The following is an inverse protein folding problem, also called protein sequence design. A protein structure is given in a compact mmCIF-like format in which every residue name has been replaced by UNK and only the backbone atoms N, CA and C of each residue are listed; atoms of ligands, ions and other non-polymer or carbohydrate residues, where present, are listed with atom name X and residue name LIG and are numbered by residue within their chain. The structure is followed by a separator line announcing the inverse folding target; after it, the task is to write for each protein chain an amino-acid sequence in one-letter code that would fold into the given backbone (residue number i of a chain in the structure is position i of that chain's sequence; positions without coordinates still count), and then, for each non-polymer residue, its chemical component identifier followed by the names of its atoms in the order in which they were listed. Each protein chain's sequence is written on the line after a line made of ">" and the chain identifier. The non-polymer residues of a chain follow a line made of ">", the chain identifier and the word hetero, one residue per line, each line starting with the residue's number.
data_IF_259515083372
#
_entry.id   IF_259515083372
#
_cell.length_a   1.000
_cell.length_b   1.000
_cell.length_c   1.000
_cell.angle_alpha   90.00
_cell.angle_beta   90.00
_cell.angle_gamma   90.00
#
_symmetry.space_group_name_H-M   'P 1'
#
loop_
_entity.id
_entity.type
_entity.pdbx_description
1 polymer ?
#
# COMPACT_ATOMS: atom_id res chain seq x y z
N UNK A 1 7.15 32.75 -15.13
CA UNK A 1 6.04 32.52 -16.48
C UNK A 1 6.89 31.48 -17.52
N UNK A 2 6.51 30.36 -17.23
CA UNK A 2 6.89 29.14 -18.32
C UNK A 2 6.14 28.85 -19.20
N UNK A 3 6.81 28.91 -20.80
CA UNK A 3 6.04 28.93 -21.54
C UNK A 3 5.23 28.09 -21.82
N UNK A 4 3.78 27.97 -22.15
CA UNK A 4 2.38 26.64 -22.19
C UNK A 4 2.67 26.61 -24.17
N UNK A 5 4.25 25.64 -24.21
CA UNK A 5 3.96 24.84 -25.57
C UNK A 5 4.08 23.57 -25.42
N UNK A 6 3.02 22.40 -24.62
CA UNK A 6 3.24 21.41 -24.91
C UNK A 6 1.45 20.85 -25.28
N UNK A 7 0.98 21.47 -26.30
CA UNK A 7 -0.23 21.09 -26.37
C UNK A 7 -0.62 21.32 -28.04
N UNK A 8 0.15 20.34 -28.90
CA UNK A 8 -0.34 20.03 -30.22
C UNK A 8 -0.13 18.95 -31.49
N UNK A 9 -0.35 18.07 -31.36
CA UNK A 9 -1.31 17.40 -32.69
C UNK A 9 -1.96 16.00 -32.38
N UNK A 10 -2.72 15.79 -31.62
CA UNK A 10 -4.23 15.06 -32.05
C UNK A 10 -5.38 15.36 -30.42
N UNK A 11 -6.21 16.54 -30.98
CA UNK A 11 -7.51 16.92 -30.70
C UNK A 11 -8.56 15.93 -30.56
N UNK A 12 -9.09 14.85 -30.29
CA UNK A 12 -10.14 14.00 -30.81
C UNK A 12 -11.29 13.96 -29.58
N UNK A 13 -11.83 15.05 -28.07
CA UNK A 13 -12.05 15.12 -27.53
C UNK A 13 -13.81 15.43 -27.72
N UNK A 14 -14.72 14.29 -27.70
CA UNK A 14 -16.13 14.55 -27.63
C UNK A 14 -16.72 14.47 -26.50
N UNK A 15 -16.57 15.78 -25.75
CA UNK A 15 -17.42 16.07 -24.40
C UNK A 15 -17.46 17.58 -24.27
N UNK A 16 -18.95 17.79 -23.73
CA UNK A 16 -19.68 19.04 -23.66
C UNK A 16 -18.86 19.54 -22.29
N UNK A 17 -18.08 20.29 -22.81
CA UNK A 17 -17.47 21.59 -21.28
C UNK A 17 -18.02 22.66 -21.31
N UNK A 18 -19.45 22.79 -21.15
CA UNK A 18 -20.79 24.09 -21.14
C UNK A 18 -19.93 24.19 -19.18
N UNK A 19 -19.63 23.76 -18.95
CA UNK A 19 -19.98 23.86 -17.33
C UNK A 19 -18.47 24.19 -16.68
N UNK A 20 -17.04 23.46 -17.20
CA UNK A 20 -15.95 23.79 -16.96
C UNK A 20 -15.27 24.92 -17.93
N UNK A 21 -15.64 25.62 -18.86
CA UNK A 21 -14.87 26.84 -19.31
C UNK A 21 -15.36 28.05 -18.10
N UNK A 22 -16.07 28.22 -17.37
CA UNK A 22 -16.78 29.02 -16.72
C UNK A 22 -16.12 28.64 -15.23
N UNK A 23 -15.55 27.76 -14.93
CA UNK A 23 -14.13 27.78 -13.68
C UNK A 23 -13.18 28.60 -13.80
N UNK A 24 -12.91 29.44 -12.85
CA UNK A 24 -12.16 30.26 -12.73
C UNK A 24 -10.58 29.41 -12.59
N UNK A 25 -9.66 29.96 -13.75
CA UNK A 25 -8.42 28.87 -13.95
C UNK A 25 -8.32 28.20 -14.67
N UNK A 26 -9.28 27.40 -15.40
CA UNK A 26 -9.81 26.24 -16.04
C UNK A 26 -9.86 27.15 -17.60
N UNK A 27 -9.21 27.01 -18.78
CA UNK A 27 -9.45 27.35 -19.60
C UNK A 27 -8.27 28.38 -20.18
N UNK A 28 -7.17 28.03 -21.29
CA UNK A 28 -6.86 29.27 -22.02
C UNK A 28 -7.09 29.02 -23.56
N UNK A 29 -7.46 29.15 -24.28
CA UNK A 29 -7.22 28.93 -26.22
C UNK A 29 -7.14 27.77 -26.24
N UNK A 30 -7.93 26.89 -26.21
CA UNK A 30 -7.89 25.35 -26.55
C UNK A 30 -9.25 25.13 -27.48
N UNK A 31 -9.03 24.34 -28.77
CA UNK A 31 -10.18 24.09 -29.53
C UNK A 31 -11.45 23.40 -28.69
N UNK A 32 -12.51 23.41 -28.66
CA UNK A 32 -13.33 22.70 -28.26
C UNK A 32 -13.49 21.02 -27.87
N UNK A 33 -12.16 20.73 -28.93
CA UNK A 33 -11.81 19.00 -28.73
C UNK A 33 -10.46 18.58 -28.17
N UNK A 34 -10.58 19.57 -27.20
CA UNK A 34 -9.11 19.28 -26.18
C UNK A 34 -9.48 19.03 -25.06
N UNK A 35 -9.00 18.10 -24.26
CA UNK A 35 -8.98 17.86 -22.80
C UNK A 35 -8.82 19.61 -22.19
N UNK A 36 -9.54 19.83 -20.61
CA UNK A 36 -9.58 20.57 -20.32
C UNK A 36 -8.04 21.25 -19.42
N UNK A 37 -7.34 22.27 -19.80
CA UNK A 37 -6.35 22.90 -19.16
C UNK A 37 -6.62 23.67 -17.92
N UNK A 38 -6.18 23.10 -16.69
CA UNK A 38 -6.54 23.66 -15.07
C UNK A 38 -5.23 23.93 -14.50
N UNK A 39 -4.47 24.12 -15.07
CA UNK A 39 -3.20 23.89 -14.53
C UNK A 39 -2.80 25.11 -13.57
N UNK A 40 -2.35 24.88 -12.24
CA UNK A 40 -2.44 25.55 -10.91
C UNK A 40 -3.75 26.24 -10.74
N UNK A 41 -5.23 25.72 -11.49
CA UNK A 41 -6.04 26.46 -10.97
C UNK A 41 -6.69 26.43 -9.77
N UNK A 42 -7.33 26.64 -9.09
CA UNK A 42 -8.21 27.20 -7.72
C UNK A 42 -9.35 26.64 -7.87
N UNK A 43 -9.36 25.43 -7.34
CA UNK A 43 -10.86 24.81 -7.19
C UNK A 43 -11.28 24.03 -5.92
N UNK A 44 -10.72 24.96 -4.85
CA UNK A 44 -11.41 24.13 -3.94
C UNK A 44 -12.52 24.56 -2.90
N UNK A 45 -12.89 23.33 -2.53
CA UNK A 45 -14.43 23.02 -2.10
C UNK A 45 -15.60 22.94 -3.08
N UNK A 46 -15.16 22.80 -4.56
CA UNK A 46 -16.05 22.39 -5.65
C UNK A 46 -16.53 21.46 -5.94
N UNK A 47 -18.08 21.61 -6.11
CA UNK A 47 -18.76 20.40 -6.87
C UNK A 47 -18.71 19.93 -8.34
N UNK A 48 -17.96 18.99 -8.33
CA UNK A 48 -17.58 18.41 -9.41
C UNK A 48 -17.72 17.01 -9.75
N UNK A 49 -19.01 16.72 -9.21
CA UNK A 49 -19.00 15.21 -9.13
C UNK A 49 -19.73 14.46 -10.48
N UNK A 50 -19.04 13.32 -10.97
CA UNK A 50 -19.86 13.04 -12.34
C UNK A 50 -19.13 13.39 -13.25
N UNK A 51 -17.80 14.82 -12.86
CA UNK A 51 -17.12 15.55 -13.89
C UNK A 51 -16.74 14.76 -15.06
N UNK A 52 -16.74 15.42 -16.43
CA UNK A 52 -15.82 14.66 -17.08
C UNK A 52 -14.51 15.09 -17.43
N UNK A 53 -13.47 15.21 -16.93
CA UNK A 53 -12.44 14.95 -17.06
C UNK A 53 -11.01 14.11 -17.55
N UNK A 54 -11.52 13.22 -18.30
CA UNK A 54 -10.31 12.49 -18.76
C UNK A 54 -9.16 13.32 -19.62
N UNK A 55 -8.21 12.91 -19.12
CA UNK A 55 -7.07 13.91 -20.01
C UNK A 55 -6.76 15.44 -19.41
N UNK A 56 -7.54 15.33 -18.80
CA UNK A 56 -7.41 16.84 -18.09
C UNK A 56 -6.19 17.38 -17.92
N UNK A 57 -5.69 18.48 -17.54
CA UNK A 57 -4.67 18.87 -17.28
C UNK A 57 -4.75 19.56 -15.99
N UNK A 58 -4.30 19.22 -14.65
CA UNK A 58 -4.67 19.72 -13.49
C UNK A 58 -3.30 19.60 -12.82
N UNK A 59 -1.75 19.71 -13.28
CA UNK A 59 -1.35 20.11 -12.86
C UNK A 59 -0.93 21.46 -11.63
N UNK A 60 -0.33 20.99 -10.80
CA UNK A 60 -0.49 21.92 -9.81
C UNK A 60 -1.67 21.96 -8.98
N UNK A 61 -2.93 21.72 -9.79
CA UNK A 61 -3.97 22.18 -9.51
C UNK A 61 -4.43 22.09 -7.68
N UNK A 62 -5.11 23.62 -7.47
CA UNK A 62 -5.73 23.46 -5.43
C UNK A 62 -7.08 22.94 -5.83
N UNK A 63 -6.67 21.85 -5.69
CA UNK A 63 -8.40 20.39 -5.60
C UNK A 63 -8.90 20.50 -3.96
N UNK A 64 -8.32 20.53 -3.19
CA UNK A 64 -8.73 20.52 -1.67
C UNK A 64 -9.92 20.39 -1.23
N UNK A 65 -10.68 19.80 -0.58
CA UNK A 65 -11.90 19.49 -0.38
C UNK A 65 -12.80 19.48 -1.29
N UNK A 66 -12.32 19.24 -2.34
CA UNK A 66 -13.38 19.29 -4.00
C UNK A 66 -14.11 17.66 -3.56
N UNK A 67 -15.45 18.03 -4.28
CA UNK A 67 -16.60 16.35 -4.61
C UNK A 67 -16.00 16.29 -6.15
N UNK A 68 -15.03 15.33 -6.38
CA UNK A 68 -14.89 14.71 -7.35
C UNK A 68 -15.81 13.10 -7.46
N UNK A 69 -16.25 12.74 -6.80
CA UNK A 69 -17.14 11.51 -6.50
C UNK A 69 -17.88 10.83 -7.96
N UNK A 70 -17.32 9.61 -8.35
CA UNK A 70 -17.83 9.22 -10.04
C UNK A 70 -17.18 9.84 -11.07
N UNK A 71 -16.28 11.45 -10.75
CA UNK A 71 -15.60 11.98 -11.59
C UNK A 71 -14.92 10.98 -12.51
N UNK A 72 -14.98 11.30 -14.21
CA UNK A 72 -14.09 10.91 -14.86
C UNK A 72 -12.81 11.30 -15.24
N UNK A 73 -11.28 10.83 -14.33
CA UNK A 73 -10.26 11.12 -14.42
C UNK A 73 -9.12 10.69 -15.11
N UNK A 74 -9.43 9.68 -15.53
CA UNK A 74 -8.65 8.95 -16.60
C UNK A 74 -7.99 9.25 -17.33
N UNK A 75 -6.72 9.03 -17.68
CA UNK A 75 -5.43 9.69 -17.98
C UNK A 75 -5.41 10.89 -17.85
N UNK A 76 -6.10 12.03 -16.68
CA UNK A 76 -5.56 13.03 -16.52
C UNK A 76 -4.51 13.25 -15.98
N UNK A 77 -3.43 14.54 -15.86
CA UNK A 77 -2.39 15.28 -15.29
C UNK A 77 -2.62 15.47 -14.21
N UNK A 78 -2.36 15.10 -13.07
CA UNK A 78 -2.67 15.78 -11.26
C UNK A 78 -1.35 15.87 -10.96
N UNK A 79 -0.51 15.86 -11.54
CA UNK A 79 1.07 15.87 -11.03
C UNK A 79 1.53 17.59 -10.00
N UNK A 80 1.49 16.53 -9.13
CA UNK A 80 2.12 17.88 -8.15
C UNK A 80 0.27 18.48 -7.69
N UNK A 81 -0.59 17.86 -7.83
CA UNK A 81 -2.16 18.22 -7.11
C UNK A 81 -2.69 18.47 -5.53
N UNK A 82 -3.18 19.35 -5.32
CA UNK A 82 -3.45 19.20 -3.86
C UNK A 82 -4.79 19.03 -3.69
N UNK A 83 -5.16 17.38 -3.42
CA UNK A 83 -6.28 16.47 -3.33
C UNK A 83 -6.58 16.35 -1.33
N UNK A 84 -5.61 17.15 -0.86
CA UNK A 84 -6.29 17.14 0.84
C UNK A 84 -7.84 17.41 1.14
N UNK A 85 -8.39 16.09 1.92
CA UNK A 85 -9.44 16.18 2.04
C UNK A 85 -10.53 15.97 1.06
N UNK A 86 -10.32 16.07 -0.10
CA UNK A 86 -10.90 15.86 -1.60
C UNK A 86 -12.21 14.25 -1.38
N UNK A 87 -12.98 14.60 -2.14
CA UNK A 87 -14.43 13.35 -2.19
C UNK A 87 -14.14 12.89 -3.01
N UNK A 88 -13.33 11.81 -3.51
CA UNK A 88 -12.65 10.91 -5.04
C UNK A 88 -13.59 9.58 -5.25
N UNK A 89 -14.37 9.24 -4.23
CA UNK A 89 -15.28 8.22 -3.94
C UNK A 89 -15.82 7.33 -5.28
N UNK A 90 -15.57 6.56 -5.98
CA UNK A 90 -15.97 5.41 -7.04
C UNK A 90 -15.38 6.76 -8.08
N UNK A 91 -14.25 7.27 -8.10
CA UNK A 91 -13.84 8.31 -9.12
C UNK A 91 -13.02 7.06 -10.09
N UNK A 92 -13.17 7.56 -11.37
CA UNK A 92 -11.96 6.47 -12.46
C UNK A 92 -10.60 7.67 -13.03
N UNK A 93 -9.74 6.98 -11.69
CA UNK A 93 -8.46 7.30 -12.52
C UNK A 93 -7.87 6.91 -12.99
N UNK A 94 -8.01 6.18 -13.82
CA UNK A 94 -7.24 4.83 -14.64
C UNK A 94 -6.26 5.57 -15.79
N UNK A 95 -4.78 5.29 -15.21
CA UNK A 95 -3.95 5.68 -16.18
C UNK A 95 -3.26 6.80 -15.84
N UNK A 96 -4.41 7.26 -15.08
CA UNK A 96 -3.91 9.12 -14.63
C UNK A 96 -2.18 9.31 -13.97
N UNK A 97 -1.66 10.52 -14.08
CA UNK A 97 -0.82 10.89 -13.70
C UNK A 97 -0.89 11.67 -12.00
N UNK A 98 -0.33 11.33 -11.68
CA UNK A 98 -0.98 11.63 -9.55
C UNK A 98 1.25 11.77 -9.05
N UNK A 99 1.80 12.14 -9.58
CA UNK A 99 3.39 12.30 -9.39
C UNK A 99 3.54 13.23 -8.74
N UNK A 100 3.68 12.71 -6.96
CA UNK A 100 4.01 13.60 -5.89
C UNK A 100 2.45 14.45 -5.34
N UNK A 101 1.41 14.15 -6.01
CA UNK A 101 0.23 14.17 -5.43
C UNK A 101 0.02 14.23 -3.67
N UNK A 102 -0.36 15.23 -3.27
CA UNK A 102 -1.02 15.09 -1.81
C UNK A 102 -2.63 15.07 -2.14
N UNK A 103 -2.35 13.44 -1.37
CA UNK A 103 -4.00 12.89 -1.13
C UNK A 103 -4.33 12.97 0.40
N UNK A 104 -3.83 13.90 1.12
CA UNK A 104 -4.00 13.27 2.47
C UNK A 104 -5.18 13.19 3.28
N UNK A 105 -5.57 12.10 3.68
CA UNK A 105 -7.40 11.98 4.41
C UNK A 105 -8.08 12.57 2.96
N UNK A 106 -7.79 12.13 1.89
CA UNK A 106 -9.53 12.50 1.09
C UNK A 106 -9.76 10.61 0.87
N UNK A 107 -10.58 10.73 -0.01
CA UNK A 107 -11.55 9.59 0.04
C UNK A 107 -11.83 9.00 -1.24
N UNK A 108 -11.15 8.02 -1.30
CA UNK A 108 -10.76 7.04 -2.73
C UNK A 108 -11.37 5.78 -2.56
N UNK A 109 -12.58 5.71 -1.59
CA UNK A 109 -13.42 4.48 -1.64
C UNK A 109 -14.07 4.40 -2.79
N UNK A 110 -13.95 2.72 -3.64
CA UNK A 110 -14.26 2.18 -4.44
C UNK A 110 -13.67 2.92 -5.49
N UNK A 111 -12.99 3.61 -6.19
CA UNK A 111 -11.97 4.43 -7.20
C UNK A 111 -11.21 3.51 -7.24
N UNK A 112 -11.31 3.59 -9.15
CA UNK A 112 -10.15 3.02 -9.99
C UNK A 112 -8.69 3.67 -9.81
N UNK A 113 -8.20 3.06 -9.80
CA UNK A 113 -6.45 3.70 -10.24
C UNK A 113 -5.83 3.12 -10.95
N UNK A 114 -6.19 2.28 -11.70
CA UNK A 114 -5.21 1.11 -12.39
C UNK A 114 -4.25 1.67 -13.45
N UNK A 115 -3.51 1.05 -13.28
CA UNK A 115 -2.03 1.50 -13.89
C UNK A 115 -1.61 3.19 -13.50
N UNK A 116 -2.25 3.39 -12.81
CA UNK A 116 -2.18 4.99 -12.08
C UNK A 116 -0.97 5.09 -11.69
N UNK A 117 -0.15 6.38 -12.36
CA UNK A 117 1.38 6.88 -11.17
C UNK A 117 1.11 7.60 -10.43
N UNK A 118 0.98 7.11 -9.29
CA UNK A 118 1.22 7.72 -7.89
C UNK A 118 2.85 8.02 -7.25
N UNK A 119 3.96 7.70 -7.97
CA UNK A 119 5.08 7.93 -7.88
C UNK A 119 5.55 8.94 -7.00
N UNK A 120 6.00 9.12 -5.31
CA UNK A 120 6.03 10.43 -4.22
C UNK A 120 4.49 11.19 -4.03
N UNK A 121 3.50 10.40 -3.87
CA UNK A 121 2.61 10.95 -3.96
C UNK A 121 2.19 10.82 -2.04
N UNK A 122 1.67 11.55 -1.70
CA UNK A 122 1.01 11.23 0.14
C UNK A 122 0.09 11.01 0.14
N UNK A 123 -0.43 9.90 0.85
CA UNK A 123 -1.05 9.48 0.90
C UNK A 123 -1.97 9.18 2.23
N UNK A 124 -1.11 9.56 3.07
CA UNK A 124 -1.68 9.61 4.91
C UNK A 124 -2.89 9.92 5.24
N UNK A 125 -3.27 8.78 5.77
CA UNK A 125 -4.88 8.56 6.33
C UNK A 125 -5.80 8.99 5.18
N UNK A 126 -5.61 8.67 3.67
CA UNK A 126 -6.33 8.67 2.67
C UNK A 126 -7.39 6.99 3.21
N UNK A 127 -8.65 7.35 2.87
CA UNK A 127 -9.45 6.17 2.06
C UNK A 127 -9.44 5.32 1.31
N UNK A 128 -8.82 4.31 1.08
CA UNK A 128 -8.64 3.53 -0.21
C UNK A 128 -10.03 2.32 -0.12
N UNK A 129 -10.71 2.10 0.59
CA UNK A 129 -11.39 1.13 0.61
C UNK A 129 -12.05 0.07 -0.65
N UNK A 130 -11.95 -0.88 -1.05
CA UNK A 130 -12.42 -1.15 -2.30
C UNK A 130 -11.85 -0.71 -3.07
N UNK A 131 -10.48 0.33 -3.30
CA UNK A 131 -10.42 0.37 -4.48
C UNK A 131 -9.58 -0.41 -5.27
N UNK A 132 -9.63 0.07 -7.13
CA UNK A 132 -8.67 -1.03 -7.64
C UNK A 132 -7.33 -0.17 -7.76
N UNK A 133 -5.96 -0.87 -7.58
CA UNK A 133 -4.60 -0.33 -7.87
C UNK A 133 -4.04 -1.20 -8.74
N UNK A 134 -4.99 -2.06 -9.13
CA UNK A 134 -3.99 -3.04 -10.10
C UNK A 134 -2.97 -2.44 -10.85
N UNK A 135 -1.69 -2.62 -10.94
CA UNK A 135 -0.41 -2.39 -11.87
C UNK A 135 -0.36 -0.92 -11.46
N UNK A 136 -0.66 -0.19 -10.42
CA UNK A 136 -0.16 1.32 -10.37
C UNK A 136 0.83 1.20 -9.77
N UNK A 137 2.05 2.81 -9.98
CA UNK A 137 2.73 2.87 -9.50
C UNK A 137 2.97 3.79 -8.16
N UNK A 138 3.41 3.26 -7.21
CA UNK A 138 3.45 3.81 -5.94
C UNK A 138 4.81 3.91 -5.07
N UNK A 139 5.97 3.88 -6.57
CA UNK A 139 7.41 4.16 -5.27
C UNK A 139 7.49 5.20 -4.89
N UNK A 140 8.22 5.35 -3.45
CA UNK A 140 8.93 6.53 -2.47
C UNK A 140 7.14 7.23 -1.69
N UNK A 141 6.25 6.56 -2.16
CA UNK A 141 4.77 7.18 -1.51
C UNK A 141 4.77 7.02 -0.56
N UNK A 142 3.65 7.57 0.62
CA UNK A 142 3.20 7.22 2.29
C UNK A 142 1.87 7.28 2.07
N UNK A 143 1.73 5.98 2.32
CA UNK A 143 0.36 5.48 3.18
C UNK A 143 -0.26 5.38 4.55
N UNK A 144 0.94 6.07 5.17
CA UNK A 144 0.87 5.69 6.65
C UNK A 144 -0.78 6.30 7.19
N UNK A 145 -1.29 5.36 8.13
CA UNK A 145 -2.64 5.24 8.40
C UNK A 145 -3.98 5.26 7.57
N UNK A 146 -3.43 4.89 6.25
CA UNK A 146 -4.44 4.82 5.38
C UNK A 146 -5.30 3.30 5.70
N UNK A 147 -6.55 3.77 5.28
CA UNK A 147 -7.57 2.81 4.80
C UNK A 147 -7.73 1.91 3.76
N UNK A 148 -7.38 1.16 3.34
CA UNK A 148 -7.20 0.02 2.01
C UNK A 148 -8.01 -1.04 2.29
N UNK A 149 -9.13 -1.21 2.96
CA UNK A 149 -9.43 -2.49 3.22
C UNK A 149 -10.43 -3.00 2.21
N UNK A 150 -10.12 -4.52 1.79
CA UNK A 150 -10.83 -5.11 0.56
C UNK A 150 -10.27 -4.55 -0.74
N UNK A 151 -9.49 -3.55 -0.87
CA UNK A 151 -8.75 -2.95 -2.08
C UNK A 151 -8.13 -4.02 -2.58
N UNK A 152 -7.55 -4.35 -4.28
CA UNK A 152 -6.99 -4.82 -4.98
C UNK A 152 -5.57 -3.90 -5.54
N UNK A 153 -4.40 -4.33 -4.70
CA UNK A 153 -3.31 -4.03 -5.24
C UNK A 153 -2.00 -5.26 -5.73
N UNK A 154 -3.24 -6.20 -6.46
CA UNK A 154 -2.41 -6.99 -7.44
C UNK A 154 -1.31 -6.70 -8.27
N UNK A 155 -0.54 -6.81 -8.68
CA UNK A 155 1.12 -6.06 -9.43
C UNK A 155 1.34 -5.00 -9.35
N UNK A 156 0.86 -4.51 -8.22
CA UNK A 156 1.46 -2.85 -8.12
C UNK A 156 2.85 -2.92 -7.10
N UNK A 157 3.50 -1.84 -8.01
CA UNK A 157 4.67 -1.39 -7.45
C UNK A 157 4.94 -0.59 -6.31
N UNK A 158 4.95 -1.07 -5.21
CA UNK A 158 5.29 -0.13 -3.95
C UNK A 158 6.54 -0.43 -3.41
N UNK A 159 7.98 -1.04 -3.56
CA UNK A 159 8.91 -0.85 -3.32
C UNK A 159 9.15 0.17 -2.25
N UNK A 160 9.76 0.13 -1.29
CA UNK A 160 9.87 0.97 0.22
C UNK A 160 8.91 2.17 0.36
N UNK A 161 7.75 1.66 0.12
CA UNK A 161 6.44 2.49 0.64
C UNK A 161 6.35 2.19 2.06
N UNK A 162 5.57 3.86 2.48
CA UNK A 162 5.41 3.17 3.95
C UNK A 162 3.90 3.05 4.24
N UNK A 163 3.50 2.19 4.53
CA UNK A 163 2.46 1.32 5.50
C UNK A 163 1.94 1.28 6.75
N UNK A 164 2.95 2.49 7.60
CA UNK A 164 2.72 2.04 9.07
C UNK A 164 1.40 2.57 9.46
N UNK A 165 1.10 1.23 10.14
CA UNK A 165 -0.22 1.76 10.92
C UNK A 165 -1.33 1.72 10.03
N UNK A 166 -1.12 1.41 9.04
CA UNK A 166 -2.48 1.21 7.53
C UNK A 166 -3.24 0.30 7.95
N UNK A 167 -4.08 -0.18 7.97
CA UNK A 167 -5.09 -0.70 7.42
C UNK A 167 -5.45 -1.55 6.61
N UNK A 168 -4.93 -2.25 5.70
CA UNK A 168 -5.26 -3.23 4.67
C UNK A 168 -5.97 -4.99 4.63
N UNK A 169 -6.49 -4.50 5.71
CA UNK A 169 -7.57 -6.00 6.28
C UNK A 169 -8.14 -6.39 5.16
N UNK A 170 -8.24 -7.92 4.36
CA UNK A 170 -9.18 -8.46 3.52
C UNK A 170 -9.06 -8.37 2.16
N UNK A 171 -7.28 -7.22 1.79
CA UNK A 171 -7.17 -6.91 0.44
C UNK A 171 -6.26 -8.08 0.14
N UNK A 172 -6.23 -8.18 -1.63
CA UNK A 172 -5.65 -8.54 -2.16
C UNK A 172 -4.21 -7.97 -2.96
N UNK A 173 -2.57 -8.44 -2.31
CA UNK A 173 -1.31 -7.88 -2.84
C UNK A 173 -0.73 -8.84 -3.57
N UNK A 174 -1.78 -9.86 -3.78
CA UNK A 174 -0.89 -10.99 -4.74
C UNK A 174 -0.05 -10.85 -5.92
N UNK A 175 1.26 -11.40 -5.70
CA UNK A 175 2.43 -10.77 -6.97
C UNK A 175 2.33 -9.22 -7.01
N UNK A 176 2.34 -9.04 -5.38
CA UNK A 176 2.88 -6.89 -5.02
C UNK A 176 4.83 -7.50 -4.76
N UNK A 177 4.89 -5.91 -4.92
CA UNK A 177 6.56 -5.90 -4.70
C UNK A 177 6.63 -5.09 -3.63
N UNK A 178 6.84 -5.30 -2.35
CA UNK A 178 6.96 -4.64 -0.99
C UNK A 178 8.40 -5.09 -0.63
N UNK A 179 9.48 -5.00 -1.36
CA UNK A 179 10.95 -5.41 -0.86
C UNK A 179 11.18 -3.75 -0.18
N UNK A 180 11.46 -3.62 1.01
CA UNK A 180 11.84 -2.84 1.74
C UNK A 180 10.90 -1.95 2.56
N UNK A 181 9.43 -2.44 2.40
CA UNK A 181 8.71 -1.57 2.51
C UNK A 181 8.01 -1.64 4.39
N UNK A 182 7.62 -0.80 4.29
CA UNK A 182 7.70 0.11 5.88
C UNK A 182 6.10 -0.48 6.23
N UNK A 183 5.79 -1.61 6.85
CA UNK A 183 4.72 -1.99 7.27
C UNK A 183 4.59 -2.12 8.78
N UNK A 184 5.11 -1.68 9.99
CA UNK A 184 5.25 -2.20 11.33
C UNK A 184 3.87 -1.45 11.77
N UNK A 185 3.23 -2.23 12.41
CA UNK A 185 2.06 -1.67 13.20
C UNK A 185 1.21 -2.00 12.49
N UNK A 186 0.95 -1.92 10.87
CA UNK A 186 0.15 -2.37 9.62
C UNK A 186 -0.92 -3.23 10.59
N UNK A 187 -2.47 -3.21 10.01
CA UNK A 187 -3.45 -5.03 9.56
C UNK A 187 -3.40 -5.15 8.78
N UNK A 188 -2.80 -6.69 8.50
CA UNK A 188 -3.02 -7.30 7.05
C UNK A 188 -3.89 -8.67 7.55
N UNK A 189 -5.07 -8.46 8.65
CA UNK A 189 -5.66 -9.91 8.56
C UNK A 189 -6.61 -10.08 7.61
N UNK A 190 -6.58 -11.62 7.37
CA UNK A 190 -7.01 -12.12 6.56
C UNK A 190 -6.62 -11.38 4.75
N UNK A 191 -5.77 -10.93 4.37
CA UNK A 191 -5.13 -10.38 3.58
C UNK A 191 -4.60 -11.30 2.17
N UNK A 192 -4.46 -11.18 1.19
CA UNK A 192 -4.21 -12.38 -0.12
C UNK A 192 -2.68 -11.74 -0.25
N UNK A 193 -1.44 -12.74 0.16
CA UNK A 193 -0.42 -12.08 -0.33
C UNK A 193 0.44 -13.29 -0.82
N UNK A 194 -0.35 -14.01 -1.54
CA UNK A 194 0.23 -14.91 -2.49
C UNK A 194 1.73 -14.54 -3.51
N UNK A 195 2.57 -15.01 -3.53
CA UNK A 195 3.74 -14.96 -3.98
C UNK A 195 4.40 -13.25 -4.10
N UNK A 196 3.87 -12.69 -3.10
CA UNK A 196 4.08 -11.33 -2.31
C UNK A 196 5.71 -11.37 -2.42
N UNK A 197 6.59 -10.23 -2.94
CA UNK A 197 7.89 -9.86 -2.57
C UNK A 197 8.03 -8.90 -1.66
N UNK A 198 8.21 -8.90 -0.53
CA UNK A 198 8.71 -9.01 0.95
C UNK A 198 10.16 -9.01 1.62
N UNK A 199 11.04 -8.85 0.99
CA UNK A 199 12.20 -8.82 0.84
C UNK A 199 12.65 -7.68 1.43
N UNK A 200 13.33 -8.49 2.72
CA UNK A 200 13.86 -7.07 3.87
C UNK A 200 12.83 -5.92 4.25
N UNK A 201 11.55 -6.11 4.04
CA UNK A 201 10.34 -5.61 4.48
C UNK A 201 10.02 -5.48 5.99
N UNK A 202 9.83 -4.17 6.96
CA UNK A 202 9.51 -4.23 8.10
C UNK A 202 8.15 -4.21 8.96
N UNK A 203 7.99 -5.67 8.76
CA UNK A 203 6.35 -5.99 9.27
C UNK A 203 6.31 -5.80 10.58
N UNK A 204 7.47 -5.27 11.67
CA UNK A 204 7.17 -5.40 13.07
C UNK A 204 6.11 -4.97 13.52
N UNK A 205 5.60 -5.97 14.44
CA UNK A 205 4.12 -5.74 15.43
C UNK A 205 3.20 -5.49 14.52
N UNK A 206 2.89 -6.24 12.93
CA UNK A 206 1.83 -6.37 11.93
C UNK A 206 0.88 -7.36 12.23
N UNK A 207 -0.35 -7.59 12.28
CA UNK A 207 -0.68 -7.98 11.76
C UNK A 207 -1.62 -8.92 11.05
N UNK A 208 -0.73 -10.31 10.50
CA UNK A 208 -1.18 -11.10 9.83
C UNK A 208 -2.04 -12.56 9.69
N UNK A 209 -2.73 -12.15 10.85
CA UNK A 209 -4.00 -13.35 11.28
C UNK A 209 -4.52 -13.58 10.12
N UNK A 210 -4.48 -15.04 9.66
CA UNK A 210 -5.30 -15.69 8.75
C UNK A 210 -4.66 -15.42 6.95
N UNK A 211 -3.89 -14.48 6.98
CA UNK A 211 -3.81 -13.98 5.72
C UNK A 211 -2.92 -14.83 4.88
N UNK A 212 -2.85 -14.72 3.79
CA UNK A 212 -2.41 -15.92 2.62
C UNK A 212 -1.26 -15.49 2.26
N UNK A 213 -0.25 -15.93 2.64
CA UNK A 213 1.45 -15.51 2.85
C UNK A 213 2.00 -16.79 1.45
N UNK A 214 1.20 -17.81 0.88
CA UNK A 214 1.63 -18.66 -0.02
C UNK A 214 2.42 -18.24 -0.89
N UNK A 215 3.71 -19.13 -1.22
CA UNK A 215 4.55 -18.88 -2.00
C UNK A 215 5.62 -17.14 -2.32
N UNK A 216 5.44 -16.42 -0.71
CA UNK A 216 5.72 -15.42 -0.54
C UNK A 216 6.92 -15.54 -0.11
N UNK A 217 7.51 -14.60 -0.58
CA UNK A 217 9.07 -13.84 -0.09
C UNK A 217 9.37 -12.91 0.68
N UNK A 218 9.76 -13.51 2.13
CA UNK A 218 10.17 -12.59 3.38
C UNK A 218 11.48 -12.85 3.64
N UNK A 219 12.45 -12.79 2.70
CA UNK A 219 14.13 -13.12 2.98
C UNK A 219 14.38 -12.14 3.36
N UNK A 220 14.54 -12.17 4.81
CA UNK A 220 15.60 -11.02 5.52
C UNK A 220 14.85 -9.99 5.90
N UNK A 221 13.08 -10.38 6.21
CA UNK A 221 12.25 -9.40 6.68
C UNK A 221 12.14 -9.36 8.20
N UNK A 222 11.73 -8.04 8.65
CA UNK A 222 11.72 -8.18 10.15
C UNK A 222 10.45 -7.99 10.85
N UNK A 223 9.85 -9.64 11.01
CA UNK A 223 8.25 -9.78 12.00
C UNK A 223 8.84 -9.63 13.37
N UNK A 224 9.55 -8.81 13.92
CA UNK A 224 9.63 -8.47 14.82
C UNK A 224 8.29 -8.44 16.21
N UNK A 225 7.48 -9.26 16.81
CA UNK A 225 6.20 -9.26 17.79
C UNK A 225 5.59 -9.36 16.56
N UNK A 226 5.10 -9.67 15.49
CA UNK A 226 4.57 -9.93 14.34
C UNK A 226 3.36 -11.08 14.62
N UNK A 227 2.10 -10.71 14.60
CA UNK A 227 0.99 -11.60 14.56
C UNK A 227 0.64 -12.79 13.50
N UNK A 228 1.21 -13.13 13.45
CA UNK A 228 0.89 -14.73 11.92
C UNK A 228 0.25 -15.80 12.32
N UNK A 229 -0.87 -15.96 13.36
CA UNK A 229 -1.59 -16.96 14.03
C UNK A 229 -2.39 -17.37 12.89
N UNK A 230 -2.49 -18.62 12.49
CA UNK A 230 -3.53 -18.96 11.33
C UNK A 230 -3.06 -18.67 9.79
N UNK A 231 -2.11 -18.25 9.79
CA UNK A 231 -1.69 -18.11 8.53
C UNK A 231 -1.03 -18.86 7.64
N UNK A 232 -1.51 -18.80 6.27
CA UNK A 232 -0.56 -20.10 5.48
C UNK A 232 0.30 -19.41 4.83
N UNK A 233 1.64 -19.77 5.26
CA UNK A 233 3.05 -19.59 4.97
C UNK A 233 3.66 -20.80 3.48
N UNK A 234 2.76 -21.49 3.10
CA UNK A 234 2.97 -22.62 2.74
C UNK A 234 3.91 -22.70 1.38
N UNK A 235 5.17 -23.04 1.43
CA UNK A 235 6.38 -22.74 0.26
C UNK A 235 6.56 -21.21 0.43
N UNK A 236 6.19 -20.54 1.53
CA UNK A 236 6.81 -19.00 1.71
C UNK A 236 8.63 -19.21 2.23
N UNK A 237 9.16 -18.25 1.45
CA UNK A 237 10.74 -18.06 1.87
C UNK A 237 11.11 -16.90 3.06
N UNK A 238 11.26 -17.54 4.31
CA UNK A 238 11.87 -16.78 5.60
C UNK A 238 13.43 -16.42 5.76
N UNK A 239 14.05 -16.79 4.64
CA UNK A 239 15.65 -16.98 5.19
C UNK A 239 16.39 -15.88 5.56
N UNK A 240 16.70 -15.97 6.82
CA UNK A 240 17.59 -14.52 7.51
C UNK A 240 16.35 -13.77 8.03
N UNK A 241 15.06 -13.99 8.16
CA UNK A 241 13.74 -12.91 8.78
C UNK A 241 14.19 -13.01 10.06
N UNK A 242 13.69 -12.20 11.05
CA UNK A 242 13.81 -11.79 12.14
C UNK A 242 12.12 -11.53 12.81
N UNK A 243 12.18 -13.20 13.40
CA UNK A 243 10.70 -13.70 13.70
C UNK A 243 11.06 -13.35 15.45
N UNK A 244 11.39 -12.43 16.37
CA UNK A 244 11.53 -13.03 17.56
C UNK A 244 10.62 -12.11 18.13
N UNK A 245 9.78 -12.70 19.49
CA UNK A 245 8.21 -12.19 19.57
C UNK A 245 7.18 -12.47 18.65
N UNK A 246 7.12 -13.04 17.92
CA UNK A 246 6.35 -13.25 16.35
C UNK A 246 5.69 -13.97 16.80
N UNK A 247 4.08 -14.36 16.97
CA UNK A 247 3.08 -15.49 16.70
C UNK A 247 2.70 -16.27 15.77
N UNK A 248 3.33 -17.42 15.84
CA UNK A 248 2.65 -18.24 14.67
C UNK A 248 1.46 -19.57 14.90
N UNK A 249 1.22 -19.15 15.79
CA UNK A 249 0.23 -20.07 16.41
C UNK A 249 -1.05 -20.88 15.26
N UNK A 250 -0.75 -22.04 15.23
CA UNK A 250 -1.83 -22.73 13.76
C UNK A 250 -1.14 -22.39 12.59
N UNK A 251 0.03 -21.59 12.28
CA UNK A 251 -0.31 -21.06 10.87
C UNK A 251 0.58 -22.36 10.01
N UNK A 252 0.35 -22.56 8.32
CA UNK A 252 0.84 -23.25 7.91
C UNK A 252 2.47 -23.14 7.68
N UNK A 253 3.30 -23.83 8.04
CA UNK A 253 4.79 -23.82 7.30
C UNK A 253 5.24 -24.81 6.34
N UNK A 254 4.69 -25.64 6.06
CA UNK A 254 4.49 -26.95 4.93
C UNK A 254 5.74 -26.39 3.90
N UNK A 255 6.60 -26.98 3.26
CA UNK A 255 7.54 -26.07 2.26
C UNK A 255 8.59 -24.97 2.86
N UNK A 256 7.94 -24.35 3.72
CA UNK A 256 8.69 -23.18 3.48
C UNK A 256 10.18 -22.87 4.47
N UNK A 257 10.81 -22.29 4.04
CA UNK A 257 12.15 -22.04 4.21
C UNK A 257 12.45 -20.90 5.32
N UNK A 258 13.26 -21.19 6.74
CA UNK A 258 13.35 -20.56 7.52
C UNK A 258 14.30 -20.72 7.84
N UNK A 259 15.93 -20.79 7.19
CA UNK A 259 17.51 -21.22 7.08
C UNK A 259 17.93 -19.74 8.01
N UNK A 260 18.21 -19.81 8.69
CA UNK A 260 18.78 -18.46 9.65
C UNK A 260 18.04 -17.51 9.98
N UNK A 261 16.61 -18.01 10.33
CA UNK A 261 16.00 -17.35 10.81
C UNK A 261 16.37 -16.87 12.24
N UNK A 262 15.89 -15.45 13.02
CA UNK A 262 16.24 -15.30 14.46
C UNK A 262 15.14 -15.36 15.20
N UNK A 263 14.76 -16.85 15.74
CA UNK A 263 13.59 -17.23 16.72
C UNK A 263 13.74 -16.92 18.32
N UNK A 264 15.14 -16.85 18.76
CA UNK A 264 15.00 -16.54 19.77
C UNK A 264 15.34 -15.37 20.63
N UNK A 265 15.03 -14.68 21.25
CA UNK A 265 15.21 -13.80 21.79
C UNK A 265 16.86 -13.28 22.46
N UNK A 266 17.43 -14.31 22.79
CA UNK A 266 18.77 -14.43 23.35
C UNK A 266 19.52 -14.34 21.90
N UNK A 267 19.57 -14.77 20.73
CA UNK A 267 20.09 -13.81 19.45
C UNK A 267 20.33 -12.82 18.87
N UNK A 268 18.70 -11.87 19.75
CA UNK A 268 18.31 -10.50 19.31
C UNK A 268 18.91 -9.68 20.12
N UNK A 269 19.33 -8.15 19.49
CA UNK A 269 19.67 -6.97 19.94
C UNK A 269 18.19 -5.68 20.03
N UNK A 270 17.66 -6.15 20.96
CA UNK A 270 16.62 -5.23 20.80
C UNK A 270 17.18 -3.47 20.46
N UNK A 271 18.42 -3.06 20.94
CA UNK A 271 18.85 -1.74 21.11
C UNK A 271 19.04 -1.23 19.58
N UNK A 272 19.26 -2.42 18.75
CA UNK A 272 19.42 -2.03 16.85
C UNK A 272 18.37 -1.92 16.21
N UNK A 273 16.51 -1.76 17.11
CA UNK A 273 15.74 -1.62 16.38
C UNK A 273 15.36 -0.25 16.03
N UNK A 274 15.60 0.82 14.54
CA UNK A 274 15.38 2.12 14.59
C UNK A 274 14.30 2.15 13.84
N UNK A 275 12.69 1.26 14.32
CA UNK A 275 11.18 1.11 13.96
C UNK A 275 10.59 2.10 14.76
N UNK A 276 9.87 3.54 14.20
CA UNK A 276 9.14 4.49 14.06
C UNK A 276 7.85 3.67 15.50
N UNK A 277 7.70 2.93 14.85
CA UNK A 277 6.24 2.27 15.52
C UNK A 277 6.69 1.75 17.16
N UNK A 278 8.07 0.96 16.84
CA UNK A 278 8.41 0.39 18.07
C UNK A 278 8.69 1.06 19.21
N UNK A 279 9.54 2.70 18.76
CA UNK A 279 10.33 4.10 19.72
C UNK A 279 9.05 4.67 20.23
N UNK A 280 8.30 4.29 19.74
CA UNK A 280 6.81 4.74 20.82
C UNK A 280 6.23 4.30 21.66
N UNK A 281 6.80 2.97 21.88
CA UNK A 281 6.28 2.04 23.02
C UNK A 281 6.91 2.96 23.90
N UNK A 282 6.36 2.33 25.19
CA UNK A 282 6.96 2.78 26.60
C UNK A 282 7.53 0.81 26.84
N UNK A 283 8.91 1.49 27.68
CA UNK A 283 9.62 0.57 28.30
C UNK A 283 9.05 -0.71 28.31
N UNK A 284 7.95 -0.50 29.22
CA UNK A 284 7.18 -1.86 30.23
C UNK A 284 6.60 -2.68 28.61
N UNK A 285 5.65 -1.71 27.55
CA UNK A 285 5.05 -2.64 26.85
C UNK A 285 6.34 -3.16 26.00
N UNK A 286 7.59 -2.64 25.44
CA UNK A 286 8.90 -3.03 24.44
C UNK A 286 8.89 -4.48 25.34
N UNK A 287 9.21 -4.68 26.64
CA UNK A 287 9.75 -5.79 27.02
C UNK A 287 9.17 -6.65 26.92
N UNK A 288 7.43 -6.64 26.73
CA UNK A 288 6.54 -7.70 26.57
C UNK A 288 6.80 -8.49 25.70
N UNK A 289 7.41 -7.73 24.37
CA UNK A 289 7.93 -8.35 23.56
C UNK A 289 8.66 -8.82 22.43
N UNK A 290 9.67 -9.02 23.64
CA UNK A 290 11.14 -9.47 23.94
C UNK A 290 11.01 -10.78 24.47
N UNK A 291 10.43 -11.81 23.39
CA UNK A 291 9.80 -12.77 23.68
C UNK A 291 10.51 -13.76 22.55
N UNK A 292 11.01 -15.05 22.86
CA UNK A 292 10.89 -15.92 21.27
C UNK A 292 9.65 -16.14 20.58
N UNK A 293 10.08 -16.32 19.57
CA UNK A 293 8.72 -16.83 18.77
C UNK A 293 7.93 -18.14 18.97
N UNK A 294 6.08 -17.74 19.26
CA UNK A 294 5.77 -18.74 19.27
C UNK A 294 5.30 -19.56 18.16
N UNK A 295 5.75 -20.78 18.15
CA UNK A 295 5.63 -21.53 17.33
C UNK A 295 4.24 -22.73 17.11
N UNK A 296 3.63 -22.69 18.03
CA UNK A 296 2.61 -23.78 19.06
C UNK A 296 1.65 -23.90 18.13
N UNK A 297 0.79 -25.20 17.21
CA UNK A 297 0.07 -25.05 16.88
C UNK A 297 0.55 -25.11 15.51
N UNK A 298 1.73 -24.83 15.09
CA UNK A 298 2.08 -24.39 13.60
C UNK A 298 2.13 -25.65 13.22
N UNK A 299 1.92 -26.39 11.79
CA UNK A 299 1.98 -27.19 10.51
C UNK A 299 3.29 -27.14 9.95
N UNK A 300 3.91 -28.16 9.90
CA UNK A 300 5.32 -28.55 8.79
C UNK A 300 5.32 -29.61 8.30
N UNK A 301 5.84 -29.95 6.98
CA UNK A 301 6.11 -30.91 6.94
C UNK A 301 7.67 -31.80 6.45
N UNK A 302 8.33 -32.29 5.76
CA UNK A 302 9.53 -33.20 5.18
C UNK A 302 10.39 -31.75 4.48
N UNK A 303 9.57 -31.58 3.88
CA UNK A 303 10.41 -30.04 2.96
C UNK A 303 10.36 -28.80 3.93
N UNK A 304 9.82 -28.51 4.82
CA UNK A 304 10.01 -27.29 5.84
C UNK A 304 11.31 -27.16 6.18
N UNK A 305 12.22 -26.39 5.52
CA UNK A 305 13.53 -26.16 6.49
C UNK A 305 13.59 -25.24 7.60
N UNK A 306 13.84 -25.86 8.87
CA UNK A 306 14.09 -25.48 9.77
C UNK A 306 15.67 -24.37 10.26
N UNK A 307 15.79 -23.41 10.74
CA UNK A 307 16.84 -23.01 11.27
C UNK A 307 18.35 -24.22 12.15
N UNK A 308 19.27 -24.52 11.63
CA UNK A 308 20.41 -25.48 12.02
C UNK A 308 20.39 -25.47 13.78
N UNK A 309 20.09 -24.67 14.05
CA UNK A 309 20.45 -24.30 15.91
C UNK A 309 19.00 -24.34 16.66
N UNK A 310 17.85 -24.56 15.62
CA UNK A 310 16.20 -24.63 16.09
C UNK A 310 15.90 -26.11 16.42
N UNK A 311 15.76 -26.60 18.25
CA UNK A 311 14.88 -27.85 18.50
C UNK A 311 13.61 -27.45 18.51
N UNK A 312 12.78 -28.23 17.16
CA UNK A 312 11.33 -28.08 17.14
C UNK A 312 10.54 -28.16 18.06
N UNK A 313 9.82 -27.37 18.63
CA UNK A 313 9.02 -27.78 19.58
C UNK A 313 7.57 -28.76 19.45
N UNK A 314 8.07 -29.75 20.59
CA UNK A 314 6.50 -30.66 20.32
C UNK A 314 5.22 -30.23 20.33
N UNK A 315 5.14 -29.18 20.78
CA UNK A 315 3.63 -28.18 20.15
C UNK A 315 3.57 -28.28 18.52
N UNK A 316 4.13 -27.87 17.97
CA UNK A 316 4.80 -28.29 16.29
C UNK A 316 4.37 -29.26 15.64
N UNK A 317 3.09 -29.65 14.78
CA UNK A 317 2.24 -30.59 14.15
C UNK A 317 3.18 -30.73 12.82
N UNK A 318 3.89 -32.09 12.75
CA UNK A 318 4.13 -32.54 11.37
C UNK A 318 2.99 -33.43 10.65
N UNK A 319 2.66 -32.75 9.30
CA UNK A 319 2.41 -33.26 8.27
C UNK A 319 2.68 -33.91 7.43
N UNK A 320 2.38 -35.05 7.24
CA UNK A 320 2.36 -36.12 5.87
C UNK A 320 2.09 -35.64 4.89
#
# INVERSE_FOLDING_TARGET
>A
MIEKTFASKYCSWLGLVAALLLLPGCGGSLPSNCPPDCMGADLIGRDMAGARLSQAILVEANLRRTLLERADLSQADLSGARLVEANLANANLNQALLLGVDLTEADLGGANLGGADLTGANLTGTNLTGADLTLARLWGGNLTQATLIGSNLTSTDVTGISLAKANVSGSNLSSTNLNGAWLSGADMSGSLLVRTALPGARLNMTNLTGSNLNGADLSGASLYAANLTGADLNGANLAGANLVGANLGGADLRGANLQGTLINVADFIVDSITDPVITELNEADRAKLAQDADLCGSRYDQQTQWPETLEIPACVILVE
#
